data_IF_977143601636
#
_entry.id   IF_977143601636
#
_cell.length_a   1.000
_cell.length_b   1.000
_cell.length_c   1.000
_cell.angle_alpha   90.00
_cell.angle_beta   90.00
_cell.angle_gamma   90.00
#
_symmetry.space_group_name_H-M   'P 1'
#
loop_
_entity.id
_entity.type
_entity.pdbx_description
1 polymer ?
#
# COMPACT_ATOMS: atom_id res chain seq x y z
N UNK A 1 -15.73 14.19 -14.75
CA UNK A 1 -15.05 14.31 -13.10
C UNK A 1 -15.10 15.70 -11.97
N UNK A 2 -15.53 15.59 -11.48
CA UNK A 2 -15.46 16.90 -10.56
C UNK A 2 -13.92 16.85 -9.66
N UNK A 3 -13.16 17.92 -9.48
CA UNK A 3 -12.07 18.16 -9.35
C UNK A 3 -12.86 19.00 -7.34
N UNK A 4 -12.15 18.60 -6.44
CA UNK A 4 -12.64 18.92 -5.43
C UNK A 4 -11.14 19.27 -3.74
N UNK A 5 -11.11 20.18 -3.50
CA UNK A 5 -9.95 20.33 -2.27
C UNK A 5 -10.71 20.45 -1.24
N UNK A 6 -12.02 21.37 -1.34
CA UNK A 6 -12.79 21.57 0.29
C UNK A 6 -13.16 20.13 0.71
N UNK A 7 -13.20 20.06 2.24
CA UNK A 7 -13.37 19.33 2.92
C UNK A 7 -15.37 19.40 2.93
N UNK A 8 -15.07 20.65 2.70
CA UNK A 8 -16.75 20.75 2.99
C UNK A 8 -18.45 20.82 1.47
N UNK A 9 -17.02 21.39 1.04
CA UNK A 9 -17.75 20.72 -0.74
C UNK A 9 -17.52 19.65 -1.18
N UNK A 10 -16.55 18.46 -0.92
CA UNK A 10 -16.62 17.21 -0.42
C UNK A 10 -17.99 16.56 0.00
N UNK A 11 -18.27 16.59 1.10
CA UNK A 11 -19.30 16.20 1.98
C UNK A 11 -20.37 16.80 0.69
N UNK A 12 -20.75 17.71 0.69
CA UNK A 12 -21.84 18.47 -0.02
C UNK A 12 -22.14 17.71 -1.18
N UNK A 13 -21.19 17.73 -2.11
CA UNK A 13 -21.30 16.72 -2.95
C UNK A 13 -21.19 15.29 -2.87
N UNK A 14 -21.19 14.76 -1.91
CA UNK A 14 -21.52 13.18 -1.37
C UNK A 14 -22.74 13.10 -0.59
N UNK A 15 -23.31 13.94 -0.42
CA UNK A 15 -24.67 14.28 0.55
C UNK A 15 -25.57 12.82 -0.05
N UNK A 16 -26.17 12.09 0.80
CA UNK A 16 -27.41 10.99 0.23
C UNK A 16 -26.47 10.30 -0.08
N UNK A 17 -24.98 9.93 -0.83
CA UNK A 17 -24.45 8.86 -1.62
C UNK A 17 -23.95 7.62 -0.37
N UNK A 18 -25.22 6.81 -0.78
CA UNK A 18 -25.15 5.67 0.40
C UNK A 18 -24.11 4.80 -0.42
N UNK A 19 -23.68 4.66 -1.58
CA UNK A 19 -22.68 3.46 -2.07
C UNK A 19 -21.74 4.11 -2.51
N UNK A 20 -20.92 4.98 -2.04
CA UNK A 20 -19.39 5.73 -2.33
C UNK A 20 -18.41 3.85 -2.40
N UNK A 21 -17.70 4.11 -3.30
CA UNK A 21 -16.31 3.29 -3.49
C UNK A 21 -15.26 4.40 -3.37
N UNK A 22 -14.23 4.25 -2.56
CA UNK A 22 -13.56 4.98 -2.36
C UNK A 22 -11.90 4.17 -2.63
N UNK A 23 -10.94 5.45 -3.59
CA UNK A 23 -9.52 4.48 -3.63
C UNK A 23 -9.03 5.65 -3.26
N UNK A 24 -8.06 5.75 -1.65
CA UNK A 24 -7.06 6.73 -1.41
C UNK A 24 -5.83 6.36 -2.23
N UNK A 25 -5.02 7.47 -2.57
CA UNK A 25 -3.69 7.57 -3.43
C UNK A 25 -2.73 8.52 -2.95
N UNK A 26 -1.99 8.64 -3.23
CA UNK A 26 -0.71 9.94 -3.31
C UNK A 26 -0.41 10.32 -4.56
N UNK A 27 -0.86 10.12 -5.74
CA UNK A 27 -0.96 10.66 -6.92
C UNK A 27 0.43 10.10 -7.96
N UNK A 28 0.88 10.62 -8.74
CA UNK A 28 1.38 9.96 -9.98
C UNK A 28 1.19 8.53 -9.99
N UNK A 29 -0.01 8.66 -10.54
CA UNK A 29 -1.02 7.28 -10.88
C UNK A 29 -0.20 6.69 -12.23
N UNK A 30 -0.68 5.28 -12.35
CA UNK A 30 -0.04 4.32 -13.13
C UNK A 30 -0.98 3.49 -13.01
N UNK A 31 -0.86 2.15 -13.83
CA UNK A 31 -1.71 1.43 -14.04
C UNK A 31 -2.57 0.12 -13.09
N UNK A 32 -1.73 0.18 -12.18
CA UNK A 32 -1.97 -0.41 -10.58
C UNK A 32 -2.97 0.15 -9.45
N UNK A 33 -2.73 1.69 -10.27
CA UNK A 33 -4.12 2.73 -9.52
C UNK A 33 -5.17 2.00 -10.29
N UNK A 34 -5.01 2.72 -11.68
CA UNK A 34 -6.45 2.64 -12.67
C UNK A 34 -6.89 1.22 -12.19
N UNK A 35 -6.28 0.25 -11.95
CA UNK A 35 -6.68 -1.27 -11.61
C UNK A 35 -7.59 -1.07 -10.33
N UNK A 36 -7.32 -0.56 -9.15
CA UNK A 36 -8.06 0.28 -7.97
C UNK A 36 -9.47 0.40 -8.18
N UNK A 37 -9.12 1.36 -9.36
CA UNK A 37 -10.36 2.62 -10.05
C UNK A 37 -11.38 1.39 -10.48
N UNK A 38 -11.21 0.79 -11.23
CA UNK A 38 -12.22 -0.41 -12.11
C UNK A 38 -12.77 -0.82 -10.93
N UNK A 39 -11.97 -1.96 -10.07
CA UNK A 39 -12.31 -2.67 -9.17
C UNK A 39 -12.91 -2.08 -7.87
N UNK A 40 -12.88 -0.80 -7.67
CA UNK A 40 -13.93 -0.27 -6.84
C UNK A 40 -15.59 0.23 -7.08
N UNK A 41 -15.59 0.75 -8.91
CA UNK A 41 -16.62 0.24 -9.52
C UNK A 41 -17.62 -0.81 -9.41
N UNK A 42 -17.05 -1.55 -9.13
CA UNK A 42 -17.69 -3.10 -9.47
C UNK A 42 -18.39 -3.02 -8.00
N UNK A 43 -17.84 -2.65 -6.61
CA UNK A 43 -18.43 -2.85 -5.52
C UNK A 43 -19.39 -1.28 -5.27
N UNK A 44 -19.23 -0.24 -5.76
CA UNK A 44 -19.84 0.56 -5.05
C UNK A 44 -19.73 2.01 -6.64
N UNK A 45 -20.86 2.62 -6.37
CA UNK A 45 -21.21 4.30 -7.36
C UNK A 45 -21.90 5.26 -5.94
N UNK A 46 -21.34 6.10 -6.37
CA UNK A 46 -20.14 6.81 -7.10
C UNK A 46 -18.80 6.43 -6.90
N UNK A 47 -17.98 6.20 -7.81
CA UNK A 47 -16.39 6.07 -7.53
C UNK A 47 -15.89 7.20 -6.82
N UNK A 48 -15.29 7.40 -6.07
CA UNK A 48 -14.31 8.57 -5.33
C UNK A 48 -13.18 8.25 -5.52
N UNK A 49 -11.65 9.09 -6.23
CA UNK A 49 -10.28 8.96 -5.61
C UNK A 49 -10.13 9.96 -4.76
N UNK A 50 -8.77 9.85 -4.05
CA UNK A 50 -8.05 11.06 -3.44
C UNK A 50 -6.62 10.97 -3.75
N UNK A 51 -6.35 12.04 -4.00
CA UNK A 51 -4.23 12.48 -4.25
C UNK A 51 -4.16 13.21 -2.92
N UNK A 52 -3.62 12.84 -2.09
CA UNK A 52 -2.96 13.23 -0.98
C UNK A 52 -1.37 12.89 -0.81
N UNK A 53 -0.51 13.72 -0.86
CA UNK A 53 0.54 13.48 -0.50
C UNK A 53 1.34 13.40 0.88
N UNK A 54 1.01 12.56 2.05
CA UNK A 54 0.27 13.16 3.23
C UNK A 54 1.85 12.74 4.36
N UNK A 55 2.04 14.49 4.35
CA UNK A 55 3.66 14.45 5.30
C UNK A 55 3.52 13.28 6.42
N UNK A 56 2.46 12.82 7.44
CA UNK A 56 2.87 12.56 8.72
C UNK A 56 3.43 10.66 8.49
N UNK A 57 3.63 10.17 7.20
CA UNK A 57 3.94 8.28 7.13
C UNK A 57 5.11 9.04 5.83
N UNK A 58 5.85 10.29 6.08
CA UNK A 58 7.20 10.42 5.97
C UNK A 58 8.27 10.26 6.93
N UNK A 59 9.08 9.89 6.65
CA UNK A 59 10.10 10.15 8.58
C UNK A 59 11.13 10.79 7.34
N UNK A 60 11.92 12.21 8.26
CA UNK A 60 12.68 12.59 8.25
C UNK A 60 13.61 12.72 6.92
N UNK A 61 13.92 11.70 7.24
CA UNK A 61 14.76 11.14 5.76
C UNK A 61 14.16 10.63 4.38
N UNK A 62 13.24 11.10 4.22
CA UNK A 62 11.91 10.05 3.49
C UNK A 62 11.90 11.02 2.01
N UNK A 63 11.25 10.71 1.39
CA UNK A 63 11.58 11.37 -0.22
C UNK A 63 10.32 12.20 0.00
N UNK A 64 9.58 13.00 0.75
CA UNK A 64 8.77 13.71 1.23
C UNK A 64 8.48 14.40 -0.03
N UNK A 65 10.02 15.43 -0.17
CA UNK A 65 10.21 16.44 -1.21
C UNK A 65 10.56 15.85 -2.38
N UNK A 66 11.30 15.11 -2.63
CA UNK A 66 10.66 14.17 -4.08
C UNK A 66 10.23 13.71 -4.63
N UNK A 67 8.74 13.42 -4.18
CA UNK A 67 7.85 12.95 -4.39
C UNK A 67 7.11 13.17 -5.60
N UNK A 68 6.79 12.37 -6.48
CA UNK A 68 6.45 12.39 -7.81
C UNK A 68 4.93 13.32 -7.82
N UNK A 69 4.86 14.51 -8.42
CA UNK A 69 3.47 15.01 -8.46
C UNK A 69 3.35 15.10 -10.33
N UNK A 70 2.41 14.71 -10.34
CA UNK A 70 1.95 15.06 -11.88
C UNK A 70 0.40 15.29 -12.21
N UNK A 71 -0.45 16.40 -11.56
CA UNK A 71 -1.33 16.46 -10.91
C UNK A 71 -2.52 16.59 -12.17
N UNK A 72 -2.12 17.01 -13.09
CA UNK A 72 -2.67 16.80 -14.41
C UNK A 72 -3.27 16.03 -15.40
N UNK A 73 -1.55 14.89 -15.10
CA UNK A 73 -1.91 13.30 -15.89
C UNK A 73 -2.72 12.67 -15.01
N UNK A 74 -2.79 13.00 -13.75
CA UNK A 74 -3.17 11.90 -12.76
C UNK A 74 -5.08 12.42 -13.26
N UNK A 75 -5.58 13.13 -13.24
CA UNK A 75 -6.55 14.03 -13.68
C UNK A 75 -7.26 13.26 -14.97
N UNK A 76 -5.90 13.46 -16.05
CA UNK A 76 -6.41 12.90 -17.60
C UNK A 76 -6.67 11.25 -17.42
N UNK A 77 -6.16 10.73 -16.55
CA UNK A 77 -6.06 8.92 -16.22
C UNK A 77 -7.58 8.76 -15.55
N UNK A 78 -7.71 9.36 -14.36
CA UNK A 78 -9.18 8.98 -13.54
C UNK A 78 -10.40 9.98 -14.53
N UNK A 79 -10.45 10.89 -15.50
CA UNK A 79 -11.59 11.08 -16.46
C UNK A 79 -11.63 9.99 -17.12
N UNK A 80 -10.49 8.97 -17.77
CA UNK A 80 -11.08 7.66 -18.89
C UNK A 80 -11.42 7.03 -18.01
N UNK A 81 -11.09 6.31 -16.25
CA UNK A 81 -11.57 5.73 -15.62
C UNK A 81 -13.05 6.12 -15.25
N UNK A 82 -13.68 7.27 -15.70
CA UNK A 82 -14.70 7.39 -15.18
C UNK A 82 -15.20 7.79 -13.55
N UNK A 83 -14.57 8.53 -12.76
CA UNK A 83 -14.03 8.43 -11.67
C UNK A 83 -15.06 9.58 -11.55
N UNK A 84 -16.55 9.34 -9.98
CA UNK A 84 -17.07 11.16 -10.21
C UNK A 84 -16.26 11.86 -9.84
N UNK A 85 -15.68 12.11 -8.41
CA UNK A 85 -15.17 12.79 -7.72
C UNK A 85 -13.47 12.40 -7.62
N UNK A 86 -12.58 13.61 -7.86
CA UNK A 86 -11.09 13.65 -7.12
C UNK A 86 -11.31 14.55 -5.91
N UNK A 87 -11.13 14.17 -4.93
CA UNK A 87 -10.40 14.77 -3.95
C UNK A 87 -9.21 15.40 -3.60
N UNK A 88 -8.59 16.45 -4.39
CA UNK A 88 -7.27 16.59 -4.47
C UNK A 88 -6.83 17.91 -3.21
N UNK A 89 -7.13 17.79 -1.49
CA UNK A 89 -7.31 18.72 -0.85
C UNK A 89 -5.42 18.94 -0.82
N UNK A 90 -5.31 20.30 -0.36
CA UNK A 90 -4.28 20.62 0.11
C UNK A 90 -3.89 20.57 1.20
N UNK A 91 -2.60 20.34 1.80
CA UNK A 91 -1.86 20.25 2.89
C UNK A 91 -2.35 21.46 4.14
N UNK A 92 -3.20 22.55 3.88
CA UNK A 92 -3.84 23.35 4.81
C UNK A 92 -5.38 22.83 4.88
N UNK A 93 -5.95 22.28 4.22
CA UNK A 93 -7.43 21.77 3.77
C UNK A 93 -7.00 20.46 4.60
N UNK A 94 -6.39 19.34 4.71
CA UNK A 94 -6.11 18.54 5.37
C UNK A 94 -5.72 18.85 6.77
N UNK A 95 -4.70 19.94 6.82
CA UNK A 95 -3.55 19.97 8.54
C UNK A 95 -4.20 21.45 8.53
N UNK A 96 -4.96 21.92 8.99
CA UNK A 96 -4.81 23.91 9.24
C UNK A 96 -4.13 24.27 10.02
N UNK A 97 -4.14 22.99 11.32
CA UNK A 97 -3.34 23.22 12.30
C UNK A 97 -2.19 21.45 12.33
N UNK A 98 -1.37 21.94 13.31
CA UNK A 98 -0.65 20.69 13.26
C UNK A 98 -1.55 19.25 13.83
N UNK A 99 -1.12 18.43 13.02
CA UNK A 99 -1.76 17.27 13.77
C UNK A 99 -1.20 16.89 14.83
N UNK A 100 -2.12 16.46 15.86
CA UNK A 100 -1.99 16.38 17.46
C UNK A 100 -2.60 14.60 17.37
N UNK A 101 -3.67 14.60 17.38
CA UNK A 101 -4.70 13.59 17.79
C UNK A 101 -4.19 12.80 16.13
N UNK A 102 -4.09 11.23 16.35
CA UNK A 102 -3.25 10.02 16.09
C UNK A 102 -3.97 8.68 16.38
N UNK A 103 -4.16 8.04 14.86
CA UNK A 103 -4.39 6.25 15.30
C UNK A 103 -3.20 5.99 15.49
N UNK A 104 -3.30 5.07 16.46
CA UNK A 104 -2.17 4.73 16.79
C UNK A 104 -2.31 2.93 16.19
N UNK A 105 -1.59 2.33 15.57
CA UNK A 105 -1.98 0.69 15.47
C UNK A 105 -1.09 -0.06 16.29
N UNK A 106 -1.66 -1.85 16.60
CA UNK A 106 -1.07 -2.09 17.43
C UNK A 106 0.31 -2.44 17.41
N UNK A 107 1.23 -2.57 18.75
CA UNK A 107 2.48 -2.99 18.58
C UNK A 107 3.70 -3.99 17.20
N UNK A 108 2.68 -4.96 18.01
CA UNK A 108 2.42 -6.33 17.23
C UNK A 108 2.47 -6.50 15.69
N UNK A 109 1.93 -5.49 15.19
CA UNK A 109 1.62 -5.75 13.81
C UNK A 109 1.92 -4.04 13.04
N UNK A 110 1.96 -3.04 13.64
CA UNK A 110 2.75 -1.88 13.42
C UNK A 110 4.15 -1.38 13.62
N UNK A 111 4.63 -2.05 14.20
CA UNK A 111 6.39 -1.96 14.77
C UNK A 111 7.00 -2.72 14.26
N UNK A 112 6.26 -4.13 13.18
CA UNK A 112 6.98 -4.88 12.85
C UNK A 112 7.23 -4.80 11.42
N UNK A 113 7.98 -6.01 10.12
CA UNK A 113 8.09 -5.44 8.99
C UNK A 113 8.85 -3.90 8.45
N UNK A 114 7.59 -3.26 8.13
CA UNK A 114 7.69 -2.01 7.46
C UNK A 114 7.71 -0.98 8.43
N UNK A 115 7.18 -1.42 9.50
CA UNK A 115 7.05 -0.50 10.90
C UNK A 115 8.12 -0.75 11.55
N UNK A 116 9.19 -1.22 11.50
CA UNK A 116 10.57 -1.49 11.85
C UNK A 116 11.49 -0.53 11.19
N UNK A 117 11.83 -0.47 9.81
CA UNK A 117 12.57 0.40 9.16
C UNK A 117 11.56 1.45 8.57
N UNK A 118 10.82 1.82 9.01
CA UNK A 118 10.23 3.54 8.82
C UNK A 118 9.03 3.14 9.98
N UNK A 119 9.90 4.04 11.15
CA UNK A 119 9.14 3.91 12.43
C UNK A 119 8.18 4.90 12.22
N UNK A 120 7.19 4.65 12.94
CA UNK A 120 5.60 5.97 12.81
C UNK A 120 4.95 5.77 11.47
N UNK A 121 5.45 5.17 10.45
CA UNK A 121 4.53 5.30 9.41
C UNK A 121 3.59 4.83 9.22
N UNK A 122 3.08 3.87 9.73
CA UNK A 122 1.59 3.37 10.22
C UNK A 122 0.57 4.22 10.99
N UNK A 123 1.30 4.88 12.24
CA UNK A 123 0.45 6.14 12.95
C UNK A 123 -0.12 6.77 12.00
N UNK A 124 1.32 7.68 11.14
CA UNK A 124 0.55 8.50 9.66
C UNK A 124 -0.33 7.79 8.81
N UNK A 125 -0.09 6.54 8.30
CA UNK A 125 -1.26 6.13 7.74
C UNK A 125 -2.44 5.93 8.26
N UNK A 126 -2.75 5.53 9.62
CA UNK A 126 -4.05 5.45 10.20
C UNK A 126 -4.62 6.68 10.47
N UNK A 127 -3.91 7.56 10.52
CA UNK A 127 -4.02 9.09 11.29
C UNK A 127 -4.85 9.37 9.74
N UNK A 128 -4.26 9.35 8.24
CA UNK A 128 -4.57 10.13 7.36
C UNK A 128 -5.73 9.46 6.74
N UNK A 129 -5.77 7.59 6.68
CA UNK A 129 -7.53 7.42 6.78
C UNK A 129 -8.49 7.20 7.07
N UNK A 130 -8.33 7.16 8.59
CA UNK A 130 -9.44 7.68 9.30
C UNK A 130 -10.31 8.90 8.73
N UNK A 131 -9.06 9.89 8.57
CA UNK A 131 -9.29 11.35 8.19
C UNK A 131 -10.01 11.28 7.24
N UNK A 132 -9.62 10.36 5.54
CA UNK A 132 -9.96 10.41 4.53
C UNK A 132 -11.53 9.75 4.96
N UNK A 133 -11.82 9.04 5.27
CA UNK A 133 -12.98 7.87 5.48
C UNK A 133 -13.61 9.06 6.13
N UNK A 134 -13.57 9.78 7.33
CA UNK A 134 -14.76 10.69 7.84
C UNK A 134 -14.59 12.02 6.90
N UNK A 135 -13.85 12.46 6.04
CA UNK A 135 -14.48 13.43 4.81
C UNK A 135 -15.33 12.41 4.04
N UNK A 136 -15.39 11.13 3.59
CA UNK A 136 -15.75 10.55 2.01
C UNK A 136 -17.01 9.89 2.55
N UNK A 137 -16.75 9.33 3.66
CA UNK A 137 -17.67 8.50 4.59
C UNK A 137 -18.43 7.23 3.29
N UNK A 138 -17.49 6.37 2.64
CA UNK A 138 -17.37 5.46 1.84
C UNK A 138 -18.51 4.27 2.75
N UNK A 139 -19.03 3.56 1.90
CA UNK A 139 -19.70 2.21 2.13
C UNK A 139 -18.40 1.20 1.59
N UNK A 140 -17.49 1.21 0.58
CA UNK A 140 -16.32 0.30 0.59
C UNK A 140 -15.24 1.36 -0.10
N UNK A 141 -13.93 0.82 0.68
CA UNK A 141 -12.54 1.14 0.12
C UNK A 141 -11.51 0.40 -0.26
N UNK A 142 -11.30 0.64 -1.49
CA UNK A 142 -10.04 -0.19 -2.43
C UNK A 142 -8.24 0.10 -1.64
N UNK A 143 -7.70 -1.38 -1.21
CA UNK A 143 -6.66 -0.91 -1.13
C UNK A 143 -5.84 -2.13 -1.88
N UNK A 144 -4.63 -1.68 -2.57
CA UNK A 144 -4.00 -2.73 -3.15
C UNK A 144 -3.20 -3.62 -2.13
N UNK A 145 -2.95 -4.84 -2.36
CA UNK A 145 -2.00 -6.24 -1.49
C UNK A 145 -1.01 -5.62 -2.01
N UNK A 146 -0.54 -4.68 -2.64
CA UNK A 146 1.62 -4.25 -3.06
C UNK A 146 1.36 -4.08 -1.25
N UNK A 147 0.53 -2.73 -1.00
CA UNK A 147 0.99 -2.58 0.48
C UNK A 147 0.23 -3.81 1.48
N UNK A 148 0.81 -4.72 1.50
CA UNK A 148 -0.02 -5.67 2.53
C UNK A 148 -0.55 -5.21 3.83
N UNK A 149 0.92 -5.19 4.37
CA UNK A 149 0.59 -4.41 6.14
C UNK A 149 -0.13 -3.29 5.56
N UNK A 150 -0.13 -2.70 5.50
CA UNK A 150 -1.50 -1.41 5.25
C UNK A 150 -2.65 -1.45 5.32
N UNK A 151 -2.61 -2.90 3.87
CA UNK A 151 -4.45 -3.41 3.88
C UNK A 151 -4.29 -3.95 5.15
N UNK A 152 -3.96 -5.23 5.76
CA UNK A 152 -4.13 -5.53 7.06
C UNK A 152 -4.56 -4.71 7.92
N UNK A 153 -3.53 -3.41 7.92
CA UNK A 153 -3.89 -2.35 9.60
C UNK A 153 -5.50 -1.73 8.86
N UNK A 154 -5.21 -1.22 8.15
CA UNK A 154 -6.59 -0.44 7.52
C UNK A 154 -7.34 -1.35 7.58
N UNK A 155 -8.02 -2.74 7.44
CA UNK A 155 -8.65 -3.65 7.74
C UNK A 155 -9.16 -3.80 9.16
N UNK A 156 -8.08 -3.90 10.24
CA UNK A 156 -8.19 -4.34 11.46
C UNK A 156 -8.67 -2.40 12.11
N UNK A 157 -8.11 -1.64 11.54
CA UNK A 157 -8.84 -0.19 12.11
C UNK A 157 -10.06 0.05 11.74
N UNK A 158 -10.44 -0.38 10.74
CA UNK A 158 -12.16 -0.21 10.19
C UNK A 158 -12.95 -1.21 10.89
N UNK A 159 -12.62 -2.74 11.58
CA UNK A 159 -13.07 -3.83 12.48
C UNK A 159 -12.91 -2.62 14.07
N UNK A 160 -11.97 -2.27 13.92
CA UNK A 160 -11.93 -1.90 15.87
C UNK A 160 -12.76 -0.78 15.93
N UNK A 161 -12.68 0.10 14.69
CA UNK A 161 -13.39 1.37 15.53
C UNK A 161 -14.79 1.43 14.80
N UNK A 162 -15.28 0.31 14.67
CA UNK A 162 -16.95 0.18 14.06
C UNK A 162 -17.30 0.85 12.87
N UNK A 163 -16.00 1.50 11.75
CA UNK A 163 -16.09 2.04 10.50
C UNK A 163 -17.30 1.24 9.56
N UNK A 164 -18.40 2.07 9.19
CA UNK A 164 -19.27 1.71 8.19
C UNK A 164 -18.36 1.43 6.86
N UNK A 165 -17.17 1.09 6.88
CA UNK A 165 -16.44 1.15 5.21
C UNK A 165 -15.93 -0.91 5.46
N UNK A 166 -16.73 -1.22 4.31
CA UNK A 166 -15.62 -2.42 3.88
C UNK A 166 -14.72 -2.48 2.95
N UNK A 167 -13.42 -3.17 3.49
CA UNK A 167 -12.12 -2.93 3.25
C UNK A 167 -11.63 -3.81 2.05
N UNK A 168 -11.93 -3.66 0.39
CA UNK A 168 -11.62 -4.84 -0.82
C UNK A 168 -10.22 -4.41 -0.91
N UNK A 169 -9.27 -5.60 -1.06
CA UNK A 169 -7.99 -5.86 -1.52
C UNK A 169 -7.78 -5.95 -2.91
N UNK A 170 -7.18 -5.20 -3.77
CA UNK A 170 -6.74 -5.75 -4.98
C UNK A 170 -5.55 -6.04 -5.41
N UNK A 171 -5.46 -7.07 -6.33
CA UNK A 171 -4.41 -7.78 -6.50
C UNK A 171 -2.94 -7.01 -6.50
N UNK A 172 -1.59 -7.08 -6.35
CA UNK A 172 -0.86 -6.11 -7.09
C UNK A 172 -0.37 -5.98 -8.64
N UNK A 173 -0.40 -4.94 -9.09
CA UNK A 173 -0.57 -5.15 -10.99
C UNK A 173 0.97 -5.21 -11.16
N UNK A 174 1.44 -6.10 -12.02
CA UNK A 174 2.90 -5.84 -12.07
C UNK A 174 2.96 -5.61 -13.61
N UNK A 175 4.49 -4.89 -14.31
CA UNK A 175 4.87 -4.57 -15.38
C UNK A 175 4.66 -6.56 -15.70
N UNK A 176 4.68 -6.80 -17.64
CA UNK A 176 5.13 -7.93 -18.16
C UNK A 176 6.34 -8.67 -17.64
N UNK A 177 7.27 -8.05 -17.31
CA UNK A 177 9.00 -8.26 -16.33
C UNK A 177 8.34 -8.99 -15.10
N UNK A 178 7.45 -8.79 -14.66
CA UNK A 178 7.30 -9.02 -13.09
C UNK A 178 7.23 -7.89 -11.71
N UNK A 179 7.48 -6.73 -12.52
CA UNK A 179 8.36 -5.63 -11.03
C UNK A 179 6.40 -4.97 -11.04
N UNK A 180 6.61 -5.33 -9.70
CA UNK A 180 5.51 -4.79 -9.15
C UNK A 180 5.03 -3.42 -9.34
N UNK A 181 4.02 -2.22 -9.82
CA UNK A 181 3.91 -1.25 -10.32
C UNK A 181 3.85 -0.29 -8.64
N UNK A 182 5.02 0.71 -9.31
CA UNK A 182 5.13 1.78 -8.15
C UNK A 182 5.35 3.25 -8.43
N UNK A 183 5.13 4.51 -8.14
CA UNK A 183 5.42 5.52 -8.08
C UNK A 183 6.74 5.74 -8.20
N UNK A 184 7.36 5.11 -7.55
CA UNK A 184 8.93 5.21 -7.40
C UNK A 184 9.88 4.60 -8.05
N UNK A 185 8.98 3.97 -8.93
CA UNK A 185 9.88 2.99 -10.00
C UNK A 185 10.39 4.07 -11.13
N UNK A 186 9.97 5.54 -10.83
CA UNK A 186 10.66 6.47 -12.07
C UNK A 186 11.64 6.98 -11.29
N UNK A 187 12.16 6.54 -10.05
CA UNK A 187 13.73 6.86 -9.42
C UNK A 187 14.88 5.66 -9.89
N UNK A 188 14.33 4.55 -10.47
CA UNK A 188 15.48 3.93 -11.09
C UNK A 188 15.56 4.05 -12.37
N UNK A 189 17.56 4.15 -12.43
CA UNK A 189 18.25 4.41 -13.85
C UNK A 189 17.82 3.51 -14.19
N UNK A 190 18.21 3.57 -15.70
CA UNK A 190 18.32 2.13 -16.68
C UNK A 190 18.15 0.68 -16.24
N UNK A 191 19.72 0.86 -15.57
CA UNK A 191 20.33 -0.31 -15.30
C UNK A 191 19.39 -1.10 -13.90
N UNK A 192 19.04 -0.42 -12.68
CA UNK A 192 18.21 -0.44 -12.16
C UNK A 192 16.83 -1.00 -12.37
N UNK A 193 16.17 -0.18 -13.30
CA UNK A 193 15.04 -0.80 -14.04
C UNK A 193 15.15 -1.95 -14.47
N UNK A 194 16.15 -2.36 -15.14
CA UNK A 194 16.60 -3.88 -16.06
C UNK A 194 16.70 -5.41 -14.93
N UNK A 195 17.50 -4.85 -13.60
CA UNK A 195 18.05 -5.40 -12.17
C UNK A 195 16.43 -5.71 -11.19
N UNK A 196 15.64 -4.98 -11.63
CA UNK A 196 14.44 -4.09 -10.47
C UNK A 196 13.56 -6.05 -10.56
N UNK A 197 13.12 -6.43 -11.55
CA UNK A 197 12.09 -7.80 -11.69
C UNK A 197 12.82 -8.88 -10.44
N UNK A 198 13.93 -8.64 -10.26
CA UNK A 198 15.20 -9.90 -9.18
C UNK A 198 14.16 -9.75 -8.13
N UNK A 199 13.60 -9.08 -7.42
CA UNK A 199 12.83 -8.87 -6.37
C UNK A 199 11.50 -9.76 -6.02
N UNK A 200 10.78 -9.70 -7.66
CA UNK A 200 9.61 -10.87 -7.45
C UNK A 200 10.43 -12.09 -7.81
N UNK A 201 11.35 -12.20 -8.61
CA UNK A 201 11.72 -13.86 -8.67
C UNK A 201 12.28 -14.35 -7.61
N UNK A 202 13.26 -13.54 -6.55
CA UNK A 202 13.48 -13.95 -5.17
C UNK A 202 11.83 -14.75 -4.65
N UNK A 203 10.92 -13.84 -4.42
CA UNK A 203 9.43 -13.79 -3.82
C UNK A 203 8.95 -15.46 -4.40
N UNK A 204 9.13 -15.79 -5.64
CA UNK A 204 8.68 -16.92 -6.27
C UNK A 204 9.20 -18.24 -5.85
N UNK A 205 10.86 -17.51 -5.66
CA UNK A 205 11.41 -18.66 -5.38
C UNK A 205 11.38 -19.20 -3.66
N UNK A 206 11.51 -18.60 -2.96
CA UNK A 206 10.97 -18.15 -1.46
C UNK A 206 9.30 -19.32 -1.89
N UNK A 207 8.80 -18.71 -2.25
CA UNK A 207 7.14 -19.48 -2.27
C UNK A 207 7.35 -20.98 -2.91
N UNK A 208 8.45 -20.86 -3.67
CA UNK A 208 8.30 -22.31 -4.22
C UNK A 208 9.05 -23.63 -3.28
N UNK A 209 10.41 -22.85 -2.48
CA UNK A 209 11.12 -23.73 -1.47
C UNK A 209 9.97 -24.00 -0.18
N UNK A 210 8.99 -22.98 -0.01
CA UNK A 210 7.71 -23.34 1.20
C UNK A 210 6.88 -24.11 0.84
N UNK A 211 6.53 -24.02 -0.75
CA UNK A 211 5.16 -25.17 -1.20
C UNK A 211 6.13 -26.48 -1.41
N UNK A 212 7.14 -26.78 -1.45
CA UNK A 212 8.50 -27.77 -1.70
C UNK A 212 8.36 -28.48 -0.32
N UNK A 213 8.07 -27.63 0.47
CA UNK A 213 7.55 -28.45 2.15
C UNK A 213 8.88 -28.56 2.66
N UNK A 214 9.77 -27.03 2.72
CA UNK A 214 10.97 -26.67 3.69
C UNK A 214 9.94 -25.62 4.68
N UNK A 215 10.34 -26.60 5.99
CA UNK A 215 9.57 -25.98 6.99
C UNK A 215 10.96 -24.97 7.88
N UNK A 216 11.77 -24.33 7.82
CA UNK A 216 12.68 -23.54 8.04
C UNK A 216 12.92 -22.19 7.43
N UNK A 217 11.62 -21.67 7.73
CA UNK A 217 11.41 -20.32 6.82
C UNK A 217 12.90 -19.02 7.26
N UNK A 218 13.47 -19.25 8.61
CA UNK A 218 14.47 -18.53 8.61
C UNK A 218 15.78 -19.09 7.66
N UNK A 219 15.78 -20.08 7.17
CA UNK A 219 16.69 -20.47 6.11
C UNK A 219 16.57 -20.10 4.37
N UNK A 220 15.13 -20.42 4.18
CA UNK A 220 14.59 -19.42 3.31
C UNK A 220 15.15 -18.14 3.19
N UNK A 221 14.32 -17.20 3.73
CA UNK A 221 14.63 -15.71 3.99
C UNK A 221 16.25 -15.44 3.91
N UNK A 222 17.40 -16.24 4.63
CA UNK A 222 18.08 -15.97 4.73
C UNK A 222 18.96 -16.00 3.48
N UNK A 223 18.60 -17.37 2.51
CA UNK A 223 18.90 -17.56 1.19
C UNK A 223 18.83 -16.48 0.23
N UNK A 224 17.38 -15.55 0.43
CA UNK A 224 16.52 -14.97 -0.54
C UNK A 224 17.22 -13.76 -0.23
N UNK A 225 17.99 -13.33 1.21
CA UNK A 225 18.31 -11.44 1.38
C UNK A 225 19.70 -11.89 0.96
N UNK A 226 20.52 -12.91 0.55
CA UNK A 226 22.05 -13.23 0.62
C UNK A 226 21.77 -13.20 -1.18
N UNK A 227 20.61 -13.89 -2.18
CA UNK A 227 20.70 -13.68 -3.42
C UNK A 227 20.56 -12.03 -3.84
N UNK A 228 20.09 -11.47 -3.14
CA UNK A 228 19.67 -9.73 -3.68
C UNK A 228 20.90 -9.10 -2.86
N UNK A 229 21.54 -9.56 -1.77
CA UNK A 229 23.25 -8.68 -1.69
C UNK A 229 24.11 -8.95 -2.42
N UNK A 230 23.98 -10.19 -2.95
CA UNK A 230 25.37 -10.68 -4.10
C UNK A 230 24.67 -9.82 -5.90
N UNK A 231 23.90 -9.60 -5.69
CA UNK A 231 23.28 -8.51 -7.00
C UNK A 231 23.39 -7.42 -7.06
N UNK A 232 23.90 -6.51 -5.29
CA UNK A 232 23.94 -5.48 -5.33
C UNK A 232 23.06 -4.55 -4.69
N UNK A 233 21.88 -5.30 -4.34
CA UNK A 233 20.66 -5.16 -3.70
C UNK A 233 20.92 -4.61 -1.82
N UNK A 234 20.41 -3.66 -1.06
CA UNK A 234 20.44 -3.60 0.53
C UNK A 234 19.17 -4.24 0.89
N UNK A 235 19.09 -5.50 1.13
CA UNK A 235 17.40 -5.78 1.82
C UNK A 235 17.36 -5.81 3.26
N UNK A 236 16.06 -4.97 3.71
CA UNK A 236 16.15 -4.52 4.56
C UNK A 236 15.72 -6.61 5.24
N UNK A 237 14.57 -7.05 4.78
CA UNK A 237 14.14 -7.88 5.03
C UNK A 237 13.30 -8.82 3.83
N UNK A 238 13.52 -10.17 3.95
CA UNK A 238 12.77 -11.01 3.34
C UNK A 238 11.89 -11.57 4.74
N UNK A 239 10.42 -12.05 4.28
CA UNK A 239 9.83 -12.50 5.76
C UNK A 239 8.85 -13.34 5.26
N UNK A 240 8.59 -14.55 5.42
CA UNK A 240 7.21 -15.34 5.34
C UNK A 240 6.19 -15.47 6.68
N UNK A 241 5.38 -14.95 6.67
CA UNK A 241 4.53 -14.97 7.60
C UNK A 241 2.79 -14.89 7.17
N UNK A 242 2.20 -15.73 8.34
CA UNK A 242 0.68 -15.89 8.24
C UNK A 242 0.12 -14.44 7.90
N UNK A 243 -0.93 -15.24 6.61
CA UNK A 243 -1.46 -13.91 6.39
C UNK A 243 -2.92 -13.57 7.44
N UNK A 244 -2.87 -13.98 8.48
CA UNK A 244 -3.95 -14.41 9.31
C UNK A 244 -3.05 -12.57 10.31
N UNK A 245 -1.95 -12.79 10.67
CA UNK A 245 -1.72 -11.84 11.73
C UNK A 245 0.14 -11.22 11.45
N UNK A 246 0.38 -11.40 10.29
CA UNK A 246 1.89 -11.31 9.59
C UNK A 246 2.81 -11.84 10.89
N UNK A 247 2.15 -12.49 11.90
CA UNK A 247 3.51 -13.24 12.59
C UNK A 247 4.13 -14.40 11.69
N UNK A 248 5.45 -14.77 12.48
CA UNK A 248 6.44 -15.97 12.04
C UNK A 248 5.14 -17.14 12.19
N UNK A 249 4.97 -17.66 11.27
CA UNK A 249 4.42 -19.37 11.08
C UNK A 249 5.04 -20.77 11.92
N UNK A 250 4.29 -21.06 12.85
CA UNK A 250 5.13 -22.03 13.64
C UNK A 250 5.23 -23.63 13.14
N UNK A 251 6.50 -24.31 13.45
CA UNK A 251 6.38 -25.92 12.43
C UNK A 251 4.81 -26.61 12.48
N UNK A 252 4.32 -26.29 13.60
CA UNK A 252 2.40 -26.72 13.17
C UNK A 252 1.92 -25.86 12.62
N UNK A 253 2.08 -24.76 12.16
CA UNK A 253 1.07 -23.79 10.77
C UNK A 253 1.34 -24.84 9.81
N UNK A 254 2.91 -24.52 9.53
CA UNK A 254 3.67 -24.98 8.00
C UNK A 254 2.85 -26.37 7.98
N UNK A 255 3.29 -27.41 8.88
CA UNK A 255 2.11 -28.85 8.94
C UNK A 255 1.24 -28.77 8.23
N UNK A 256 0.47 -28.11 9.34
CA UNK A 256 -1.26 -27.75 8.58
C UNK A 256 -1.19 -27.28 7.38
N UNK A 257 -0.65 -26.93 6.66
CA UNK A 257 -1.03 -26.11 5.40
C UNK A 257 -1.27 -24.19 5.31
N UNK A 258 -1.51 -23.54 7.03
CA UNK A 258 -1.68 -22.41 7.22
C UNK A 258 -1.60 -21.08 5.90
N UNK A 259 -2.30 -20.60 5.63
CA UNK A 259 -2.13 -19.53 4.47
C UNK A 259 -0.75 -18.60 4.81
N UNK A 260 0.54 -18.50 4.16
CA UNK A 260 1.26 -17.51 3.92
C UNK A 260 1.36 -16.31 3.43
N UNK A 261 2.68 -15.54 3.42
CA UNK A 261 2.87 -14.50 2.78
C UNK A 261 4.53 -14.37 2.51
N UNK A 262 4.62 -14.06 1.83
CA UNK A 262 6.15 -13.76 1.74
C UNK A 262 6.28 -12.09 1.46
N UNK A 263 7.24 -11.63 2.19
CA UNK A 263 7.41 -9.79 1.89
C UNK A 263 8.35 -9.47 1.56
N UNK A 264 8.62 -8.83 1.02
CA UNK A 264 10.29 -8.05 1.29
C UNK A 264 10.19 -6.49 0.66
N UNK A 265 10.97 -5.96 0.84
CA UNK A 265 11.70 -4.91 1.32
C UNK A 265 13.04 -4.39 0.48
N UNK A 266 13.39 -4.06 -0.08
CA UNK A 266 15.10 -3.69 -0.60
C UNK A 266 15.25 -2.60 -1.41
N UNK A 267 16.21 -1.70 -0.84
CA UNK A 267 17.07 -0.71 -1.79
C UNK A 267 17.59 -1.19 -2.90
N UNK A 268 17.23 -0.72 -4.24
CA UNK A 268 18.25 -0.51 -5.08
C UNK A 268 18.82 0.59 -5.59
N UNK A 269 20.10 0.70 -5.64
CA UNK A 269 20.32 2.11 -5.44
C UNK A 269 20.02 2.88 -3.68
N UNK A 270 19.30 4.10 -4.45
CA UNK A 270 18.71 4.94 -3.33
C UNK A 270 17.51 4.60 -3.39
N UNK A 271 16.68 3.74 -4.10
CA UNK A 271 15.20 3.59 -4.10
C UNK A 271 14.86 2.46 -3.52
N UNK A 272 14.00 2.43 -2.24
CA UNK A 272 13.59 1.27 -1.53
C UNK A 272 12.07 0.77 -2.07
N UNK A 273 12.44 -0.52 -3.02
CA UNK A 273 11.21 -1.42 -3.28
C UNK A 273 10.34 -2.39 -2.31
N UNK A 274 9.12 -2.34 -2.76
CA UNK A 274 8.63 -3.56 -1.38
C UNK A 274 7.91 -4.49 -2.52
N UNK A 275 7.87 -5.45 -1.75
CA UNK A 275 6.90 -6.48 -2.70
C UNK A 275 6.00 -7.74 -1.96
N UNK A 276 5.14 -8.33 -1.76
CA UNK A 276 4.98 -9.47 -1.62
C UNK A 276 4.63 -10.59 -2.63
N UNK A 277 4.54 -11.69 -2.00
CA UNK A 277 3.50 -12.93 -2.83
C UNK A 277 2.85 -13.66 -1.51
N UNK A 278 1.35 -13.97 -1.91
CA UNK A 278 1.00 -15.05 -1.32
C UNK A 278 0.98 -16.35 -1.59
N UNK A 279 1.82 -17.00 -0.83
CA UNK A 279 2.10 -18.66 -0.66
C UNK A 279 0.84 -19.43 -0.73
#
# INVERSE_FOLDING_TARGET
>A
MKIISSIEELRDHLRGQLRTAFVATMGNLHEGHLSLMRLARTHGDPVVASIFVNRLQFGPNEDFDKYPRTFQNDVEKLEKEGVYVLFAPTEKDMYPEPQEYRVQPPNDLGNILEGEFRPGFFTGVSTVVMKLFSCVQPRVAVFGKKDYQQLMIVRNMARQFALPTEIIGAETYRAEDGLALSSRNGYLSADERAEAPLLYRVLNDVAEEVRGGQLNTSEVERKAMSILTARGWTPDYVSVRKRIDLQPPSAGDMAQGAPLVVLAAARLGTTRLIDNLEI
#
